data_IF_222938901326
#
_entry.id   IF_222938901326
#
_cell.length_a   1.000
_cell.length_b   1.000
_cell.length_c   1.000
_cell.angle_alpha   90.00
_cell.angle_beta   90.00
_cell.angle_gamma   90.00
#
_symmetry.space_group_name_H-M   'P 1'
#
loop_
_entity.id
_entity.type
_entity.pdbx_description
1 polymer ?
#
# COMPACT_ATOMS: atom_id res chain seq x y z
N UNK A 1 -5.92 -37.59 34.84
CA UNK A 1 -3.61 -37.60 34.28
C UNK A 1 -3.74 -37.70 32.40
N UNK A 2 -3.98 -38.70 32.05
CA UNK A 2 -3.79 -38.82 30.61
C UNK A 2 -4.35 -37.90 29.23
N UNK A 3 -5.30 -37.53 29.83
CA UNK A 3 -6.08 -36.72 29.07
C UNK A 3 -5.34 -34.90 29.13
N UNK A 4 -4.82 -34.86 30.19
CA UNK A 4 -4.18 -33.32 30.75
C UNK A 4 -2.53 -33.29 30.04
N UNK A 5 -2.28 -34.46 30.12
CA UNK A 5 -0.86 -34.48 29.48
C UNK A 5 -0.75 -34.96 27.64
N UNK A 6 -1.86 -35.32 27.24
CA UNK A 6 -2.29 -35.12 25.97
C UNK A 6 -2.54 -33.90 25.30
N UNK A 7 -3.55 -33.11 26.12
CA UNK A 7 -3.75 -31.57 26.08
C UNK A 7 -2.24 -30.74 26.22
N UNK A 8 -1.42 -31.17 27.00
CA UNK A 8 -0.29 -30.31 27.14
C UNK A 8 0.84 -30.42 26.25
N UNK A 9 0.35 -31.91 25.75
CA UNK A 9 1.53 -32.26 24.40
C UNK A 9 1.02 -31.37 23.07
N UNK A 10 -0.20 -31.00 22.78
CA UNK A 10 -1.28 -30.49 21.41
C UNK A 10 -0.16 -29.15 22.03
N UNK A 11 -0.81 -28.68 22.85
CA UNK A 11 -0.25 -26.93 23.29
C UNK A 11 1.09 -26.65 22.60
N UNK A 12 2.03 -28.06 23.31
CA UNK A 12 3.21 -27.75 22.96
C UNK A 12 3.61 -28.23 21.36
N UNK A 13 3.06 -28.75 20.92
CA UNK A 13 2.86 -29.02 19.36
C UNK A 13 2.49 -28.08 18.98
N UNK A 14 0.99 -27.08 19.10
CA UNK A 14 0.71 -26.28 18.43
C UNK A 14 1.42 -24.58 18.51
N UNK A 15 2.63 -24.77 19.48
CA UNK A 15 3.34 -23.78 19.63
C UNK A 15 4.47 -23.99 19.27
N UNK A 16 4.68 -25.09 18.97
CA UNK A 16 5.87 -25.95 18.26
C UNK A 16 6.02 -26.00 16.40
N UNK A 17 4.75 -26.40 15.71
CA UNK A 17 4.37 -25.90 14.94
C UNK A 17 4.98 -25.10 13.92
N UNK A 18 5.19 -24.76 12.98
CA UNK A 18 5.10 -23.40 12.09
C UNK A 18 3.56 -23.03 12.10
N UNK A 19 3.65 -21.56 12.76
CA UNK A 19 2.75 -21.20 12.42
C UNK A 19 2.27 -21.08 10.96
N UNK A 20 1.17 -21.55 10.63
CA UNK A 20 0.63 -21.85 9.20
C UNK A 20 1.49 -20.45 8.51
N UNK A 21 1.96 -20.31 7.26
CA UNK A 21 2.32 -18.71 6.88
C UNK A 21 1.66 -18.30 6.69
N UNK A 22 1.53 -16.81 6.96
CA UNK A 22 0.60 -15.86 6.76
C UNK A 22 1.26 -15.02 5.51
N UNK A 23 0.36 -15.61 4.61
CA UNK A 23 0.82 -14.43 3.48
C UNK A 23 0.89 -12.95 3.32
N UNK A 24 1.85 -12.06 3.23
CA UNK A 24 2.14 -11.05 3.23
C UNK A 24 0.58 -9.89 3.19
N UNK A 25 -0.29 -10.28 2.19
CA UNK A 25 -1.26 -9.93 2.21
C UNK A 25 -2.06 -9.36 3.63
N UNK A 26 -2.08 -11.15 4.56
CA UNK A 26 -2.46 -10.75 5.62
C UNK A 26 -2.10 -9.97 6.46
N UNK A 27 -0.20 -9.16 6.56
CA UNK A 27 0.02 -8.34 7.42
C UNK A 27 -0.63 -7.22 7.34
N UNK A 28 -0.54 -7.36 6.06
CA UNK A 28 -0.92 -5.92 5.45
C UNK A 28 -2.25 -5.62 5.56
N UNK A 29 -3.25 -6.73 5.87
CA UNK A 29 -4.81 -6.30 6.36
C UNK A 29 -4.89 -6.32 7.97
N UNK A 30 -3.81 -6.15 8.65
CA UNK A 30 -4.02 -5.77 10.27
C UNK A 30 -3.25 -4.28 10.19
N UNK A 31 -2.89 -3.33 9.46
CA UNK A 31 -2.80 -2.28 9.17
C UNK A 31 -3.77 -2.01 8.44
N UNK A 32 -4.52 -2.21 7.64
CA UNK A 32 -5.63 -1.46 7.32
C UNK A 32 -6.48 -1.75 8.14
N UNK A 33 -6.93 -2.89 9.17
CA UNK A 33 -7.47 -3.21 10.23
C UNK A 33 -7.42 -1.78 11.15
N UNK A 34 -6.45 -1.34 11.51
CA UNK A 34 -5.99 -1.08 12.49
C UNK A 34 -6.58 0.83 11.70
N UNK A 35 -6.25 0.91 10.76
CA UNK A 35 -6.33 2.24 9.91
C UNK A 35 -7.73 2.66 10.00
N UNK A 36 -8.85 1.37 9.56
CA UNK A 36 -9.88 1.55 9.41
C UNK A 36 -10.70 1.59 11.09
N UNK A 37 -10.14 0.74 12.03
CA UNK A 37 -11.04 1.24 13.48
C UNK A 37 -10.38 2.40 14.29
N UNK A 38 -9.46 3.18 13.80
CA UNK A 38 -9.04 4.38 14.83
C UNK A 38 -9.12 5.67 13.60
N UNK A 39 -9.07 5.54 12.39
CA UNK A 39 -9.32 6.46 11.56
C UNK A 39 -10.13 6.21 10.22
N UNK A 40 -11.04 5.07 10.09
CA UNK A 40 -11.83 5.02 9.04
C UNK A 40 -13.20 6.48 8.68
N UNK A 41 -13.26 6.38 10.02
CA UNK A 41 -14.40 7.43 9.85
C UNK A 41 -14.06 8.93 9.27
N UNK A 42 -12.88 9.16 9.58
CA UNK A 42 -12.45 10.51 9.08
C UNK A 42 -11.88 10.12 7.59
N UNK A 43 -11.44 8.98 7.35
CA UNK A 43 -10.95 9.06 6.17
C UNK A 43 -12.02 9.19 5.00
N UNK A 44 -13.12 8.20 5.29
CA UNK A 44 -14.17 8.20 4.40
C UNK A 44 -15.02 10.09 4.51
N UNK A 45 -15.06 10.66 5.66
CA UNK A 45 -15.55 11.94 5.64
C UNK A 45 -14.30 13.11 4.86
N UNK A 46 -13.08 12.49 5.00
CA UNK A 46 -12.11 13.64 4.38
C UNK A 46 -12.11 13.54 2.93
N UNK A 47 -12.42 12.28 2.26
CA UNK A 47 -12.81 11.61 0.75
C UNK A 47 -14.14 12.20 0.26
N UNK A 48 -15.42 12.34 0.75
CA UNK A 48 -16.70 13.16 0.66
C UNK A 48 -16.51 14.36 0.38
N UNK A 49 -15.26 15.35 0.88
CA UNK A 49 -14.48 16.46 0.29
C UNK A 49 -13.71 16.46 -1.00
N UNK A 50 -12.90 15.89 -0.62
CA UNK A 50 -12.30 15.89 -2.23
C UNK A 50 -13.05 15.59 -3.46
N UNK A 51 -14.01 14.68 -3.24
CA UNK A 51 -14.53 14.45 -4.67
C UNK A 51 -15.37 15.69 -4.92
N UNK A 52 -15.56 16.79 -4.75
CA UNK A 52 -16.10 18.12 -4.94
C UNK A 52 -15.18 18.72 -5.12
N UNK A 53 -14.27 18.79 -5.46
CA UNK A 53 -13.20 19.69 -6.13
C UNK A 53 -13.27 18.98 -7.69
N UNK A 54 -12.93 19.54 -8.49
CA UNK A 54 -13.04 19.27 -10.18
C UNK A 54 -10.92 18.85 -10.19
N UNK A 55 -10.83 19.53 -9.84
CA UNK A 55 -9.10 18.94 -9.31
C UNK A 55 -8.48 17.59 -9.26
N UNK A 56 -9.49 16.94 -7.58
CA UNK A 56 -9.39 15.94 -7.08
C UNK A 56 -9.82 15.09 -8.71
N UNK A 57 -11.29 15.03 -8.70
CA UNK A 57 -12.27 14.11 -9.46
C UNK A 57 -11.54 13.95 -10.95
N UNK A 58 -10.75 14.73 -11.32
CA UNK A 58 -10.46 14.77 -12.89
C UNK A 58 -8.85 13.54 -12.80
N UNK A 59 -8.29 13.33 -11.44
CA UNK A 59 -7.59 12.46 -11.39
C UNK A 59 -8.12 10.97 -11.39
N UNK A 60 -9.25 11.00 -10.45
CA UNK A 60 -10.23 10.01 -10.59
C UNK A 60 -10.71 9.16 -12.19
N UNK A 61 -11.32 10.40 -12.74
CA UNK A 61 -11.68 9.82 -14.18
C UNK A 61 -10.37 9.25 -14.89
N UNK A 62 -9.34 10.09 -14.70
CA UNK A 62 -7.94 9.84 -15.80
C UNK A 62 -7.87 8.46 -15.17
N UNK A 63 -7.73 7.96 -14.24
CA UNK A 63 -7.35 6.12 -13.65
C UNK A 63 -8.34 5.36 -13.98
N UNK A 64 -9.52 5.89 -13.95
CA UNK A 64 -10.69 4.94 -14.26
C UNK A 64 -10.42 4.99 -16.41
N UNK A 65 -9.81 5.53 -16.79
CA UNK A 65 -10.06 5.94 -18.31
C UNK A 65 -9.06 4.68 -18.34
N UNK A 66 -8.74 4.73 -20.02
CA UNK A 66 -8.41 3.87 -21.03
C UNK A 66 -6.75 4.78 -21.01
N UNK A 67 -6.33 5.67 -20.95
CA UNK A 67 -5.20 6.24 -21.45
C UNK A 67 -4.16 5.94 -20.12
N UNK A 68 -4.79 5.64 -19.02
CA UNK A 68 -4.23 5.27 -17.25
C UNK A 68 -4.10 3.71 -18.06
N UNK A 69 -4.90 3.06 -18.33
CA UNK A 69 -4.81 1.60 -18.85
C UNK A 69 -3.21 1.43 -19.95
N UNK A 70 -3.63 2.08 -20.90
CA UNK A 70 -2.66 1.72 -21.81
C UNK A 70 -1.22 2.47 -21.10
N UNK A 71 -1.15 3.65 -20.36
CA UNK A 71 0.32 3.79 -19.50
C UNK A 71 1.17 3.01 -18.97
N UNK A 72 -0.11 2.08 -17.98
CA UNK A 72 0.19 0.91 -17.45
C UNK A 72 0.94 -0.10 -18.18
N UNK A 73 0.41 -0.41 -18.92
CA UNK A 73 0.94 -1.62 -19.79
C UNK A 73 1.93 -1.17 -20.59
N UNK A 74 2.22 -0.07 -20.59
CA UNK A 74 3.83 0.16 -21.59
C UNK A 74 4.72 0.39 -20.41
N UNK A 75 4.31 0.81 -19.30
CA UNK A 75 4.99 0.45 -17.95
C UNK A 75 5.55 -1.11 -17.32
N UNK A 76 4.21 -1.70 -17.59
CA UNK A 76 4.46 -3.37 -17.08
C UNK A 76 5.67 -4.30 -18.33
N UNK A 77 5.60 -3.49 -19.61
CA UNK A 77 6.67 -4.49 -20.84
C UNK A 77 7.56 -3.81 -20.71
N UNK A 78 8.13 -2.79 -19.71
CA UNK A 78 9.67 -2.52 -19.26
C UNK A 78 10.41 -3.77 -18.31
N UNK A 79 11.34 -4.26 -18.72
CA UNK A 79 12.42 -5.55 -18.34
C UNK A 79 12.45 -4.93 -16.72
N UNK A 80 12.70 -2.93 -16.24
CA UNK A 80 12.92 -2.85 -14.87
C UNK A 80 11.87 -3.36 -14.08
N UNK A 81 10.87 -2.53 -14.74
CA UNK A 81 9.73 -3.12 -14.08
C UNK A 81 8.91 -4.22 -13.69
N UNK A 82 9.35 -5.37 -14.19
CA UNK A 82 9.36 -6.61 -14.15
C UNK A 82 10.14 -7.12 -13.81
N UNK A 83 11.26 -6.91 -13.23
CA UNK A 83 12.10 -7.02 -12.14
C UNK A 83 11.92 -6.22 -10.76
N UNK A 84 11.22 -5.83 -10.78
CA UNK A 84 10.80 -5.25 -9.22
C UNK A 84 9.45 -6.03 -9.21
N UNK A 85 8.51 -6.05 -10.16
CA UNK A 85 7.68 -7.34 -9.86
C UNK A 85 8.19 -8.88 -9.14
N UNK A 86 9.09 -9.49 -9.98
CA UNK A 86 9.89 -10.60 -9.70
C UNK A 86 10.31 -10.62 -8.61
N UNK A 87 10.93 -9.07 -7.77
CA UNK A 87 11.46 -9.04 -6.76
C UNK A 87 10.80 -9.27 -5.52
N UNK A 88 9.13 -8.38 -6.15
CA UNK A 88 8.20 -8.64 -4.55
C UNK A 88 7.59 -9.91 -4.46
N UNK A 89 7.01 -10.99 -5.67
CA UNK A 89 6.59 -12.00 -5.72
C UNK A 89 7.32 -13.12 -5.44
N UNK A 90 9.27 -12.81 -5.37
CA UNK A 90 10.26 -14.01 -5.17
C UNK A 90 9.85 -13.49 -3.51
N UNK A 91 9.54 -12.29 -2.94
CA UNK A 91 9.53 -12.34 -1.28
C UNK A 91 8.05 -12.24 -0.59
N UNK A 92 7.48 -12.93 -1.18
CA UNK A 92 5.99 -13.01 -0.90
C UNK A 92 4.77 -11.98 -0.40
N UNK A 93 5.70 -10.89 -1.51
CA UNK A 93 4.73 -10.02 -1.85
C UNK A 93 3.68 -9.96 -2.81
N UNK A 94 2.67 -10.29 -2.80
CA UNK A 94 1.70 -10.70 -3.95
C UNK A 94 1.28 -8.98 -4.88
N UNK A 95 1.35 -8.42 -6.25
CA UNK A 95 0.85 -6.80 -6.21
C UNK A 95 -0.32 -7.46 -6.64
N UNK A 96 -1.09 -8.55 -7.24
CA UNK A 96 -1.48 -8.69 -7.73
C UNK A 96 -3.14 -8.06 -6.66
N UNK A 97 -2.65 -8.63 -5.27
CA UNK A 97 -3.54 -8.65 -4.23
C UNK A 97 -3.76 -6.81 -4.37
N UNK A 98 -2.69 -6.22 -4.55
CA UNK A 98 -2.33 -4.60 -4.11
C UNK A 98 -3.42 -3.94 -5.39
N UNK A 99 -3.22 -4.53 -6.56
CA UNK A 99 -3.55 -3.81 -7.53
C UNK A 99 -5.02 -4.13 -7.53
N UNK A 100 -5.87 -5.04 -7.06
CA UNK A 100 -6.97 -5.41 -7.26
C UNK A 100 -8.23 -4.32 -6.16
N UNK A 101 -6.98 -4.41 -4.76
CA UNK A 101 -7.43 -3.52 -3.67
C UNK A 101 -7.91 -1.56 -4.54
N UNK A 102 -6.87 -1.83 -5.51
CA UNK A 102 -6.61 0.00 -5.85
C UNK A 102 -8.16 -0.21 -6.90
N UNK A 103 -8.30 -0.61 -7.28
CA UNK A 103 -9.55 -0.93 -8.24
C UNK A 103 -10.22 -1.06 -7.64
N UNK A 104 -10.88 -1.41 -6.85
CA UNK A 104 -11.57 -1.59 -5.72
C UNK A 104 -12.24 0.14 -5.13
N UNK A 105 -11.11 0.02 -4.54
CA UNK A 105 -10.71 1.65 -3.83
C UNK A 105 -11.56 2.69 -4.84
N UNK A 106 -11.00 3.12 -6.16
CA UNK A 106 -11.18 3.87 -7.11
C UNK A 106 -13.22 3.78 -7.47
N UNK A 107 -13.45 2.81 -6.96
CA UNK A 107 -15.08 2.33 -7.80
C UNK A 107 -15.89 3.15 -6.75
N UNK A 108 -15.18 2.93 -5.53
CA UNK A 108 -16.13 3.28 -4.39
C UNK A 108 -16.34 4.76 -3.92
N UNK A 109 -15.15 5.56 -4.29
CA UNK A 109 -14.78 6.66 -4.36
C UNK A 109 -16.26 7.79 -4.91
N UNK A 110 -17.15 7.30 -5.56
CA UNK A 110 -18.24 7.43 -6.01
C UNK A 110 -19.70 8.36 -5.54
N UNK A 111 -19.37 8.35 -3.86
CA UNK A 111 -20.43 8.94 -2.96
C UNK A 111 -20.09 9.59 -1.79
N UNK A 112 -20.80 10.58 -1.64
CA UNK A 112 -20.62 11.85 -0.59
C UNK A 112 -21.51 12.18 0.53
N UNK A 113 -21.46 12.69 2.03
CA UNK A 113 -20.86 14.24 2.23
C UNK A 113 -20.44 14.84 3.83
N UNK A 114 -19.54 15.33 3.79
CA UNK A 114 -20.02 16.71 4.97
C UNK A 114 -18.46 17.51 5.21
N UNK A 115 -18.14 18.43 5.42
CA UNK A 115 -16.95 19.38 5.23
C UNK A 115 -16.08 19.41 6.35
N UNK A 116 -14.39 19.83 6.04
CA UNK A 116 -13.34 19.59 7.11
C UNK A 116 -12.40 20.91 6.72
N UNK A 117 -11.24 21.02 7.23
CA UNK A 117 -10.20 21.85 6.95
C UNK A 117 -9.03 21.71 5.85
N UNK A 118 -8.70 21.44 4.74
CA UNK A 118 -8.21 20.74 3.74
C UNK A 118 -6.49 21.30 3.17
N UNK A 119 -5.78 20.99 2.89
CA UNK A 119 -4.52 21.63 2.37
C UNK A 119 -4.80 21.66 1.09
N UNK A 120 -5.41 21.51 0.35
CA UNK A 120 -5.83 21.68 -1.33
C UNK A 120 -6.95 21.13 -1.56
N UNK A 121 -6.74 21.03 -3.22
CA UNK A 121 -7.93 20.40 -3.58
C UNK A 121 -8.19 19.52 -4.54
N UNK A 122 -6.75 19.23 -4.86
CA UNK A 122 -6.17 18.25 -5.69
C UNK A 122 -5.77 16.60 -4.86
N UNK A 123 -5.54 15.73 -5.88
CA UNK A 123 -5.09 14.29 -5.06
C UNK A 123 -3.95 14.44 -4.70
N UNK A 124 -2.88 15.00 -4.70
CA UNK A 124 -1.91 15.44 -4.00
C UNK A 124 -2.13 15.77 -2.48
N UNK A 125 -3.27 16.69 -2.33
CA UNK A 125 -3.28 17.50 -0.89
C UNK A 125 -4.05 16.38 -0.39
N UNK A 126 -5.23 15.94 -1.11
CA UNK A 126 -5.79 14.58 -0.51
C UNK A 126 -5.42 13.33 0.21
N UNK A 127 -4.10 13.29 -0.34
CA UNK A 127 -3.19 11.55 -0.26
C UNK A 127 -2.43 12.83 1.35
N UNK A 128 -2.10 14.07 1.33
CA UNK A 128 -1.37 14.62 2.19
C UNK A 128 -2.24 14.70 3.78
N UNK A 129 -3.62 15.11 3.01
CA UNK A 129 -4.67 15.05 4.19
C UNK A 129 -4.78 13.64 5.08
N UNK A 130 -4.92 12.46 4.04
CA UNK A 130 -5.69 11.49 4.37
C UNK A 130 -4.12 10.69 5.33
N UNK A 131 -3.04 11.05 4.99
CA UNK A 131 -1.56 10.46 5.94
C UNK A 131 -1.78 11.32 6.99
N UNK A 132 -2.02 12.66 7.41
CA UNK A 132 -2.03 12.95 8.62
C UNK A 132 -2.97 12.72 9.39
N UNK A 133 -4.14 12.30 9.02
CA UNK A 133 -5.50 11.47 9.90
C UNK A 133 -5.11 10.12 10.28
N UNK A 134 -3.98 9.44 9.70
CA UNK A 134 -3.17 8.26 10.22
C UNK A 134 -3.21 7.74 11.60
N UNK A 135 -3.28 6.77 12.63
CA UNK A 135 -2.86 6.68 13.80
C UNK A 135 -1.19 6.59 13.74
N UNK A 136 -0.06 7.33 13.25
CA UNK A 136 0.95 6.72 13.21
C UNK A 136 1.70 6.20 14.33
N UNK A 137 1.59 7.00 16.08
CA UNK A 137 2.20 6.13 16.78
C UNK A 137 1.54 4.42 16.57
N UNK A 138 0.27 4.10 16.81
CA UNK A 138 -0.27 2.58 16.95
C UNK A 138 -0.13 2.26 14.91
N UNK A 139 0.52 2.66 14.25
CA UNK A 139 0.89 1.91 12.78
C UNK A 139 2.91 1.64 13.40
N UNK A 140 3.29 2.88 13.87
CA UNK A 140 5.01 2.20 14.13
C UNK A 140 5.05 0.90 15.25
N UNK A 141 4.14 1.18 16.15
CA UNK A 141 3.95 0.23 17.59
C UNK A 141 3.67 -1.42 16.58
N UNK A 142 2.34 -1.35 15.88
CA UNK A 142 2.31 -2.74 15.11
C UNK A 142 3.56 -2.82 14.15
N UNK A 143 4.11 -2.15 13.62
CA UNK A 143 4.85 -2.15 12.79
C UNK A 143 6.34 -3.16 13.65
N UNK A 144 6.74 -2.35 14.48
CA UNK A 144 7.67 -3.13 15.46
C UNK A 144 7.40 -4.56 16.26
N UNK A 145 5.99 -4.11 16.79
CA UNK A 145 5.67 -5.67 17.18
C UNK A 145 5.77 -7.18 16.22
N UNK A 146 5.59 -6.22 14.96
CA UNK A 146 5.66 -7.25 13.20
C UNK A 146 7.13 -7.72 13.32
N UNK A 147 7.94 -6.79 13.41
CA UNK A 147 9.35 -6.67 12.99
C UNK A 147 10.34 -7.61 13.98
N UNK A 148 9.41 -7.67 15.44
CA UNK A 148 10.07 -8.77 16.50
C UNK A 148 9.53 -10.05 16.29
N UNK A 149 8.51 -10.10 15.98
CA UNK A 149 7.30 -11.32 16.51
C UNK A 149 7.19 -12.17 15.44
N UNK A 150 7.28 -11.61 14.05
CA UNK A 150 7.05 -12.10 12.91
C UNK A 150 8.06 -12.34 11.66
N UNK A 151 8.70 -13.51 11.60
CA UNK A 151 9.56 -13.26 10.88
C UNK A 151 9.82 -13.93 9.16
N UNK A 152 8.33 -13.78 8.76
CA UNK A 152 7.76 -13.20 7.13
C UNK A 152 7.71 -12.00 7.40
N UNK A 153 7.42 -11.31 8.00
CA UNK A 153 7.03 -9.70 7.87
C UNK A 153 8.53 -9.31 7.73
N UNK A 154 9.20 -9.77 9.07
CA UNK A 154 10.82 -9.13 9.17
C UNK A 154 11.23 -9.62 7.48
N UNK A 155 11.20 -10.54 6.72
CA UNK A 155 11.82 -11.27 6.15
C UNK A 155 11.37 -10.00 5.07
N UNK A 156 10.44 -9.45 4.61
CA UNK A 156 9.62 -9.26 3.73
C UNK A 156 10.04 -7.92 3.78
N UNK A 157 10.35 -7.03 4.90
CA UNK A 157 10.67 -5.74 5.07
C UNK A 157 12.39 -5.85 5.64
N UNK A 158 12.78 -6.70 5.68
CA UNK A 158 14.53 -7.01 5.44
C UNK A 158 14.73 -6.80 3.84
N UNK A 159 14.08 -7.62 2.85
CA UNK A 159 14.39 -7.21 1.59
C UNK A 159 14.07 -6.41 0.75
N UNK A 160 13.14 -5.54 1.61
CA UNK A 160 12.58 -4.03 0.72
C UNK A 160 14.22 -3.22 1.16
N UNK A 161 14.11 -3.43 2.25
CA UNK A 161 15.99 -2.41 2.85
C UNK A 161 17.27 -3.33 1.77
N UNK A 162 17.01 -3.90 1.34
CA UNK A 162 18.67 -4.78 0.93
C UNK A 162 19.09 -3.80 -0.28
N UNK A 163 20.34 -4.02 -0.63
CA UNK A 163 20.96 -3.52 -2.04
C UNK A 163 20.67 -3.77 -3.00
N UNK A 164 19.89 -5.24 -2.93
CA UNK A 164 19.35 -5.56 -4.24
C UNK A 164 18.42 -4.64 -4.76
N UNK A 165 16.86 -4.64 -3.73
CA UNK A 165 16.23 -4.04 -4.23
C UNK A 165 16.17 -2.21 -4.19
N UNK A 166 17.67 -1.80 -4.01
CA UNK A 166 17.45 -0.54 -3.71
C UNK A 166 18.57 -0.67 -5.47
N UNK A 167 19.11 -1.56 -5.99
CA UNK A 167 19.48 -1.39 -7.72
C UNK A 167 18.26 -1.50 -8.31
N UNK A 168 17.32 -2.85 -7.95
CA UNK A 168 16.00 -2.65 -8.87
C UNK A 168 15.51 -1.45 -9.10
N UNK A 169 15.00 -1.09 -7.68
CA UNK A 169 14.56 0.29 -8.01
C UNK A 169 15.25 1.65 -8.67
N UNK A 170 16.37 1.98 -8.41
CA UNK A 170 17.50 2.96 -8.94
C UNK A 170 17.49 2.83 -10.81
N UNK A 171 17.29 1.12 -11.11
CA UNK A 171 17.30 1.20 -12.11
C UNK A 171 15.85 1.47 -12.89
N UNK A 172 14.80 1.33 -12.29
CA UNK A 172 13.72 1.65 -13.19
C UNK A 172 13.48 2.74 -12.79
N UNK A 173 13.78 3.71 -12.07
CA UNK A 173 14.13 5.25 -11.99
C UNK A 173 15.16 6.12 -13.13
N UNK A 174 15.87 4.78 -13.26
CA UNK A 174 17.23 5.29 -14.39
C UNK A 174 16.60 5.57 -15.70
N UNK A 175 15.07 4.64 -16.03
CA UNK A 175 14.89 4.10 -17.20
C UNK A 175 14.06 5.50 -17.41
N UNK A 176 13.81 5.87 -18.87
CA UNK A 176 13.46 7.06 -19.84
C UNK A 176 11.92 7.14 -20.12
N UNK A 177 11.69 5.69 -20.42
CA UNK A 177 10.10 5.41 -20.78
C UNK A 177 9.53 5.85 -19.42
N UNK A 178 9.72 4.77 -18.25
CA UNK A 178 9.14 4.84 -16.98
C UNK A 178 9.37 5.93 -16.50
N UNK A 179 10.04 7.13 -16.64
CA UNK A 179 10.54 8.78 -16.21
C UNK A 179 9.50 9.01 -17.41
N UNK A 180 9.12 9.00 -18.04
CA UNK A 180 8.30 10.01 -19.45
C UNK A 180 6.90 9.83 -18.63
N UNK A 181 6.34 8.06 -18.34
CA UNK A 181 4.99 8.14 -17.65
C UNK A 181 4.97 8.42 -16.30
N UNK A 182 5.71 8.58 -15.57
CA UNK A 182 6.15 9.13 -13.96
C UNK A 182 5.51 10.76 -14.42
N UNK A 183 5.95 11.25 -15.38
CA UNK A 183 5.72 12.74 -15.95
C UNK A 183 4.04 12.68 -16.14
N UNK A 184 3.97 11.65 -16.98
CA UNK A 184 2.61 11.96 -17.28
C UNK A 184 1.48 11.89 -16.37
N UNK A 185 1.58 10.79 -15.55
CA UNK A 185 1.05 10.52 -14.42
C UNK A 185 0.81 11.92 -13.33
N UNK A 186 1.91 12.41 -13.12
CA UNK A 186 2.26 13.63 -12.44
C UNK A 186 1.31 14.95 -13.16
N UNK A 187 1.23 14.85 -13.99
CA UNK A 187 0.63 16.21 -15.10
C UNK A 187 -1.16 15.60 -14.84
N UNK A 188 -1.78 14.71 -14.69
CA UNK A 188 -2.87 14.31 -14.09
C UNK A 188 -2.96 14.03 -12.53
N UNK A 189 -2.15 14.54 -11.54
CA UNK A 189 -2.34 14.97 -10.13
C UNK A 189 -1.89 13.36 -9.52
N UNK A 190 -0.98 12.60 -10.10
CA UNK A 190 -0.69 11.28 -10.00
C UNK A 190 1.04 11.21 -9.63
N UNK A 191 1.18 12.37 -8.57
CA UNK A 191 2.99 12.43 -8.47
C UNK A 191 3.28 11.37 -7.61
N UNK A 192 4.12 10.60 -8.53
CA UNK A 192 5.00 9.06 -8.25
C UNK A 192 6.43 9.53 -7.09
N UNK A 193 6.58 10.84 -7.29
CA UNK A 193 7.64 11.17 -6.13
C UNK A 193 7.14 11.55 -4.82
N UNK A 194 5.97 11.90 -4.92
CA UNK A 194 5.52 12.80 -3.75
C UNK A 194 5.23 11.72 -3.08
N UNK A 195 4.13 10.64 -3.73
CA UNK A 195 3.89 9.24 -2.93
C UNK A 195 4.50 8.34 -2.14
N UNK A 196 5.79 7.97 -3.28
CA UNK A 196 7.19 7.47 -2.41
C UNK A 196 7.73 8.46 -1.36
N UNK A 197 7.77 10.00 -1.36
CA UNK A 197 8.26 10.58 -0.22
C UNK A 197 7.16 10.42 1.22
N UNK A 198 5.84 10.91 1.03
CA UNK A 198 5.02 10.31 1.56
C UNK A 198 4.81 8.97 2.33
N UNK A 199 5.17 7.78 1.84
CA UNK A 199 5.23 6.47 2.31
C UNK A 199 6.47 6.56 3.14
N UNK A 200 7.95 6.87 2.87
CA UNK A 200 8.72 6.81 3.92
C UNK A 200 8.67 8.15 5.04
N UNK A 201 8.11 8.81 5.13
CA UNK A 201 7.77 10.15 6.43
C UNK A 201 6.36 9.84 7.16
N UNK A 202 5.33 8.41 6.63
CA UNK A 202 4.85 7.77 8.09
C UNK A 202 5.72 6.76 8.97
#
# INVERSE_FOLDING_TARGET
>A
MKAALVLLSLVCLGWAAPQMRKPFHEHFSDFMSLINDEAGHEVEHLTEHYVEFEEFTASIDYMAGKDFDGLVHEMEDLPEFKAVIEFLEGHDIDITYYIDLLDSFIDQLSAGQKRHELSGRDMSAYIKDTIAILPKEKLDALYDEKMENDEEFKRAMDSLQSDEWKKIWDALWENETFKAEADELSKNGIDLQMLLSELVAI
#
